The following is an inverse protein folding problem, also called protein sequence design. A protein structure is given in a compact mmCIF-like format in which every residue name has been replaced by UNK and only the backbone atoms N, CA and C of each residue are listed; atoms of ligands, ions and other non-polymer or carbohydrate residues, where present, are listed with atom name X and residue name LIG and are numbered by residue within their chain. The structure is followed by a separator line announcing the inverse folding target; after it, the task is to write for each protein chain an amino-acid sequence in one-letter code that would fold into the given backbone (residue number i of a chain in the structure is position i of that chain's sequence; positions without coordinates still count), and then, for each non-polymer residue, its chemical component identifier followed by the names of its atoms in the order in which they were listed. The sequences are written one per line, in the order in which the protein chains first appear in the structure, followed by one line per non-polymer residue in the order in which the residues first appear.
data_IF_830946924301
#
_entry.id   IF_830946924301
#
_cell.length_a   1.000
_cell.length_b   1.000
_cell.length_c   1.000
_cell.angle_alpha   90.00
_cell.angle_beta   90.00
_cell.angle_gamma   90.00
#
_symmetry.space_group_name_H-M   'P 1'
#
loop_
_entity.id
_entity.type
_entity.pdbx_description
1 polymer ?
#
# COMPACT_ATOMS: atom_id res chain seq x y z
N UNK A 1 -17.85 -1.87 13.72
CA UNK A 1 -18.00 -1.77 11.73
C UNK A 1 -18.99 -2.56 11.21
N UNK A 2 -19.93 -3.23 11.97
CA UNK A 2 -21.19 -3.69 11.58
C UNK A 2 -22.40 -3.18 10.47
N UNK A 3 -22.35 -3.90 9.18
CA UNK A 3 -22.87 -3.59 8.05
C UNK A 3 -22.56 -1.97 7.18
N UNK A 4 -21.11 -1.53 7.67
CA UNK A 4 -20.86 -0.65 6.90
C UNK A 4 -20.04 -1.13 5.56
N UNK A 5 -20.13 0.09 4.43
CA UNK A 5 -18.74 -0.19 3.45
C UNK A 5 -17.94 0.32 3.82
N UNK A 6 -16.32 -0.34 3.43
CA UNK A 6 -15.04 0.02 4.13
C UNK A 6 -14.31 0.20 2.93
N UNK A 7 -13.75 1.36 2.59
CA UNK A 7 -12.50 1.39 1.73
C UNK A 7 -11.65 1.88 2.24
N UNK A 8 -10.66 0.97 1.69
CA UNK A 8 -8.80 1.41 2.37
C UNK A 8 -7.75 1.75 1.39
N UNK A 9 -7.98 2.78 1.85
CA UNK A 9 -6.29 3.75 1.31
C UNK A 9 -5.20 3.51 1.61
N UNK A 10 -4.63 2.93 0.48
CA UNK A 10 -3.25 2.92 1.28
C UNK A 10 -2.24 3.64 0.02
N UNK A 11 -0.90 3.80 0.73
CA UNK A 11 0.00 4.37 -0.24
C UNK A 11 0.73 3.54 -1.11
N UNK A 12 0.96 2.43 -0.73
CA UNK A 12 1.80 1.51 -1.68
C UNK A 12 1.36 -0.17 -1.00
N UNK A 13 1.24 -1.05 -1.65
CA UNK A 13 1.04 -2.25 -1.63
C UNK A 13 2.40 -2.94 -2.29
N UNK A 14 3.04 -3.63 -1.37
CA UNK A 14 4.03 -4.86 -1.98
C UNK A 14 3.88 -5.73 -1.98
N UNK A 15 4.06 -6.47 -0.38
CA UNK A 15 4.00 -7.91 -0.20
C UNK A 15 2.94 -8.34 -0.08
N UNK A 16 1.61 -7.25 0.51
CA UNK A 16 -0.15 -7.55 0.34
C UNK A 16 -0.44 -8.33 1.62
N UNK A 17 0.89 -8.58 2.95
CA UNK A 17 0.61 -9.63 3.79
C UNK A 17 0.06 -8.92 4.68
N UNK A 18 0.56 -7.81 5.08
CA UNK A 18 -0.42 -6.96 6.20
C UNK A 18 -1.83 -6.35 6.05
N UNK A 19 -2.02 -5.88 4.42
CA UNK A 19 -3.03 -5.55 4.19
C UNK A 19 -4.23 -6.69 3.85
N UNK A 20 -4.12 -8.15 3.93
CA UNK A 20 -4.76 -9.41 3.59
C UNK A 20 -5.37 -9.93 5.34
N UNK A 21 -4.65 -9.26 6.08
CA UNK A 21 -4.74 -9.76 7.52
C UNK A 21 -5.45 -8.71 8.21
N UNK A 22 -5.81 -7.09 7.72
CA UNK A 22 -6.74 -6.24 7.42
C UNK A 22 -7.89 -7.02 7.23
N UNK A 23 -7.93 -7.00 5.89
CA UNK A 23 -8.91 -7.54 5.46
C UNK A 23 -10.18 -8.33 5.44
N UNK A 24 -9.55 -9.23 6.18
CA UNK A 24 -9.57 -10.72 6.99
C UNK A 24 -10.71 -10.07 8.45
N UNK A 25 -9.41 -9.22 8.64
CA UNK A 25 -10.43 -8.50 10.44
C UNK A 25 -11.42 -7.72 10.28
N UNK A 26 -11.77 -7.29 9.18
CA UNK A 26 -12.94 -6.54 8.60
C UNK A 26 -14.04 -7.15 8.56
N UNK A 27 -13.84 -8.29 7.71
CA UNK A 27 -14.20 -9.52 7.44
C UNK A 27 -14.99 -9.73 8.49
N UNK A 28 -14.69 -10.48 9.49
CA UNK A 28 -14.75 -11.53 11.06
C UNK A 28 -15.81 -10.05 12.04
N UNK A 29 -15.51 -8.29 11.61
CA UNK A 29 -16.23 -7.32 12.21
C UNK A 29 -17.30 -7.24 11.57
N UNK A 30 -17.81 -7.93 10.25
CA UNK A 30 -19.05 -7.97 9.62
C UNK A 30 -19.46 -6.74 8.86
N UNK A 31 -18.21 -6.08 8.06
CA UNK A 31 -18.11 -5.31 7.04
C UNK A 31 -19.31 -5.53 5.46
N UNK A 32 -19.94 -4.88 5.35
CA UNK A 32 -20.88 -5.02 4.39
C UNK A 32 -20.03 -5.28 2.95
N UNK A 33 -19.33 -4.61 2.70
CA UNK A 33 -18.08 -4.02 1.29
C UNK A 33 -17.02 -3.86 2.09
N UNK A 34 -15.77 -4.46 1.16
CA UNK A 34 -14.46 -4.07 1.81
C UNK A 34 -13.85 -3.52 -0.03
N UNK A 35 -13.08 -2.44 -0.01
CA UNK A 35 -12.90 -2.27 -1.14
C UNK A 35 -11.37 -1.76 -0.77
N UNK A 36 -10.36 -1.93 -1.77
CA UNK A 36 -8.68 -1.43 -1.76
C UNK A 36 -8.57 -0.63 -2.87
N UNK A 37 -7.80 0.62 -2.44
CA UNK A 37 -7.65 1.76 -3.23
C UNK A 37 -5.96 1.90 -2.99
N UNK A 38 -5.04 1.99 -3.54
CA UNK A 38 -3.75 2.28 -4.14
C UNK A 38 -3.16 3.41 -4.34
N UNK A 39 -2.55 4.13 -4.02
CA UNK A 39 -1.53 4.99 -5.14
C UNK A 39 -0.32 3.99 -5.56
N UNK A 40 0.25 3.47 -4.98
CA UNK A 40 1.38 2.47 -6.14
C UNK A 40 1.00 1.38 -5.78
N UNK A 41 0.78 0.60 -6.66
CA UNK A 41 0.73 -1.16 -6.64
C UNK A 41 2.26 -1.91 -7.51
N UNK A 42 3.32 -2.77 -6.06
CA UNK A 42 3.92 -3.41 -6.99
C UNK A 42 3.70 -5.34 -6.72
N UNK A 43 3.17 -5.64 -8.09
CA UNK A 43 2.47 -6.56 -8.50
C UNK A 43 3.73 -7.97 -8.18
N UNK A 44 5.31 -7.81 -8.57
CA UNK A 44 6.49 -8.37 -8.73
C UNK A 44 7.11 -8.38 -7.32
N UNK A 45 6.80 -7.69 -6.23
CA UNK A 45 6.53 -8.14 -4.84
C UNK A 45 5.44 -9.11 -3.80
N UNK A 46 4.38 -9.41 -4.72
CA UNK A 46 3.40 -9.52 -3.95
C UNK A 46 3.81 -11.43 -3.33
N UNK A 47 3.61 -11.54 -2.24
CA UNK A 47 3.07 -12.73 -0.97
C UNK A 47 1.94 -13.01 -1.12
N UNK A 48 0.97 -12.15 -0.87
CA UNK A 48 -0.48 -12.48 -0.72
C UNK A 48 -1.47 -12.54 -1.50
N UNK A 49 -2.50 -13.23 -1.70
CA UNK A 49 -3.37 -13.46 -3.10
C UNK A 49 -4.50 -12.45 -2.99
N UNK A 50 -3.89 -10.63 -2.85
CA UNK A 50 -4.32 -10.13 -2.91
C UNK A 50 -4.15 -8.60 -3.84
N UNK A 51 -5.40 -8.12 -4.31
CA UNK A 51 -4.76 -6.87 -5.38
C UNK A 51 -6.31 -5.81 -4.96
N UNK A 52 -5.87 -4.63 -5.65
CA UNK A 52 -6.35 -2.68 -5.05
C UNK A 52 -7.30 -3.16 -6.39
N UNK A 53 -8.82 -2.82 -6.16
CA UNK A 53 -9.46 -2.40 -7.12
C UNK A 53 -9.44 -1.65 -7.57
N UNK A 54 -8.63 -0.29 -6.73
CA UNK A 54 -8.18 0.29 -7.96
C UNK A 54 -6.44 1.03 -7.52
N UNK A 55 -5.74 1.24 -8.70
CA UNK A 55 -4.32 1.54 -8.30
C UNK A 55 -4.05 2.79 -9.15
N UNK A 56 -3.54 3.67 -8.47
CA UNK A 56 -2.99 4.96 -8.96
C UNK A 56 -1.72 4.68 -10.31
N UNK A 57 -0.78 3.80 -9.82
CA UNK A 57 0.15 3.71 -10.37
C UNK A 57 1.07 2.48 -10.10
N UNK A 58 1.41 1.46 -11.12
CA UNK A 58 1.89 -0.02 -11.04
C UNK A 58 3.65 0.82 -11.15
N UNK A 59 4.58 -0.04 -10.68
CA UNK A 59 5.42 0.95 -10.09
C UNK A 59 6.09 -0.37 -10.45
N UNK A 60 7.82 -0.17 -10.53
CA UNK A 60 8.24 -1.57 -10.40
C UNK A 60 8.88 -1.72 -8.83
N UNK A 61 10.30 -2.81 -8.32
CA UNK A 61 10.61 -3.09 -7.58
C UNK A 61 11.52 -2.35 -7.22
N UNK A 62 11.33 -1.01 -7.02
CA UNK A 62 12.71 0.00 -6.79
C UNK A 62 12.02 0.49 -4.83
N UNK A 63 13.32 0.74 -4.17
CA UNK A 63 13.05 1.91 -3.11
C UNK A 63 12.34 3.13 -3.34
N UNK A 64 11.16 3.46 -2.76
CA UNK A 64 10.33 4.81 -3.15
C UNK A 64 10.22 5.54 -1.86
N UNK A 65 10.31 6.55 -2.05
CA UNK A 65 10.59 7.78 -0.82
C UNK A 65 9.37 9.03 -1.18
N UNK A 66 8.73 10.10 -0.88
CA UNK A 66 8.27 10.87 -0.81
C UNK A 66 6.34 10.39 -0.67
N UNK A 67 6.21 11.79 -0.85
CA UNK A 67 4.01 11.71 -0.75
C UNK A 67 3.73 10.68 0.33
N UNK A 68 4.49 10.99 1.22
CA UNK A 68 3.84 9.68 2.45
C UNK A 68 5.00 8.91 2.73
N UNK A 69 5.75 8.57 2.10
CA UNK A 69 6.54 7.75 1.90
C UNK A 69 8.00 7.94 2.73
N UNK A 70 9.07 6.86 3.26
CA UNK A 70 9.95 6.98 3.99
C UNK A 70 10.79 6.32 3.73
N UNK A 71 12.18 6.68 4.11
CA UNK A 71 13.41 6.08 4.57
C UNK A 71 13.69 6.60 6.12
N UNK A 72 13.73 5.95 6.91
CA UNK A 72 14.51 6.25 7.94
C UNK A 72 13.40 7.93 8.49
N UNK A 73 12.26 8.19 8.49
CA UNK A 73 11.34 9.09 8.87
C UNK A 73 11.66 9.98 7.89
N UNK A 74 12.37 10.21 7.14
CA UNK A 74 12.67 11.07 6.27
C UNK A 74 12.35 11.17 4.77
N UNK A 75 12.02 12.13 4.13
CA UNK A 75 11.53 12.12 2.68
C UNK A 75 9.79 12.30 2.53
N UNK A 76 9.13 12.23 3.49
CA UNK A 76 7.79 12.20 4.05
C UNK A 76 6.75 13.08 2.79
N UNK A 77 7.76 14.39 3.13
CA UNK A 77 7.28 15.95 2.86
C UNK A 77 7.41 16.19 1.51
N UNK A 78 8.44 15.19 0.96
CA UNK A 78 8.35 15.76 -0.75
C UNK A 78 7.00 15.83 -1.56
N UNK A 79 6.79 16.70 -2.58
CA UNK A 79 5.68 16.71 -3.15
C UNK A 79 5.62 15.61 -4.36
N UNK A 80 6.87 15.10 -4.26
CA UNK A 80 6.33 14.22 -5.25
C UNK A 80 7.12 12.51 -5.24
N UNK A 81 6.76 11.76 -5.82
CA UNK A 81 7.39 10.47 -5.01
C UNK A 81 8.82 9.98 -6.13
N UNK A 82 9.55 9.38 -5.41
CA UNK A 82 11.17 9.20 -6.27
C UNK A 82 11.96 8.11 -5.49
N UNK A 83 13.24 7.06 -6.17
CA UNK A 83 13.87 6.24 -6.14
C UNK A 83 14.81 6.99 -5.21
N UNK A 84 15.01 6.37 -4.16
CA UNK A 84 15.78 6.50 -3.01
C UNK A 84 17.47 5.65 -3.78
N UNK A 85 18.35 6.64 -3.80
CA UNK A 85 20.02 6.34 -4.33
C UNK A 85 20.33 5.28 -3.42
N UNK A 86 20.88 4.02 -4.12
CA UNK A 86 21.41 2.67 -3.03
C UNK A 86 22.44 3.09 -1.96
N UNK A 87 23.35 4.09 -2.76
CA UNK A 87 24.76 4.44 -1.33
C UNK A 87 23.99 5.32 -0.09
N UNK A 88 22.28 5.51 0.20
CA UNK A 88 21.92 6.35 0.94
C UNK A 88 21.92 4.85 2.05
N UNK A 89 21.03 3.99 1.44
CA UNK A 89 20.43 2.60 2.31
C UNK A 89 21.80 1.38 2.58
N UNK A 90 22.70 1.16 1.54
CA UNK A 90 23.87 0.20 1.45
C UNK A 90 24.80 0.21 1.95
#
# INVERSE_FOLDING_TARGET
MENRDILIIEDIIDSGLTLSYLVELFKTRKAKSIKIVTLLDKPSGRKAKIAPDLSGFTVPNAFLVGYGLDYAEKYRNLPFIGVLKPEIYQ
#
